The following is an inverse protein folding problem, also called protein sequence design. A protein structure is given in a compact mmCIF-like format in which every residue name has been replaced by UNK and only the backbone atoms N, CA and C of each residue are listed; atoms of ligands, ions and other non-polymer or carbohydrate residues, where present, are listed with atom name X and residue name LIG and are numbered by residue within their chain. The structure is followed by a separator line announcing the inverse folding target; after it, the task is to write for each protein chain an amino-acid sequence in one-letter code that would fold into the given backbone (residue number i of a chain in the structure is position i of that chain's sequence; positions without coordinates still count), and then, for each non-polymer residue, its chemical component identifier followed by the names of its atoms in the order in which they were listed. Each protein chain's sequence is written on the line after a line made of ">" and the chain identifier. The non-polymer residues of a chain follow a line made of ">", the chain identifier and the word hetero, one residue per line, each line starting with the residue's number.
data_IF_004736955022
#
_entry.id   IF_004736955022
#
_cell.length_a   1.000
_cell.length_b   1.000
_cell.length_c   1.000
_cell.angle_alpha   90.00
_cell.angle_beta   90.00
_cell.angle_gamma   90.00
#
_symmetry.space_group_name_H-M   'P 1'
#
loop_
_entity.id
_entity.type
_entity.pdbx_description
1 polymer ?
#
# COMPACT_ATOMS: atom_id res chain seq x y z
N UNK A 1 -0.23 5.04 -31.42
CA UNK A 1 -1.41 5.37 -31.31
C UNK A 1 -1.65 5.86 -29.88
N UNK A 2 -2.11 7.11 -29.35
CA UNK A 2 -1.65 7.88 -28.88
C UNK A 2 -3.15 8.31 -28.02
N UNK A 3 -3.17 7.59 -26.43
CA UNK A 3 -4.04 6.89 -25.78
C UNK A 3 -3.84 7.26 -24.64
N UNK A 4 -3.94 8.66 -24.45
CA UNK A 4 -4.23 9.69 -23.12
C UNK A 4 -4.31 11.19 -23.13
N UNK A 5 -4.91 11.38 -23.52
CA UNK A 5 -5.48 13.15 -23.38
C UNK A 5 -6.99 13.34 -23.13
N UNK A 6 -7.64 13.32 -21.78
CA UNK A 6 -8.53 13.12 -21.79
C UNK A 6 -8.99 13.75 -20.23
N UNK A 7 -9.01 15.56 -20.54
CA UNK A 7 -9.57 16.59 -19.74
C UNK A 7 -10.73 15.91 -18.55
N UNK A 8 -10.26 16.30 -17.41
CA UNK A 8 -10.76 15.98 -16.34
C UNK A 8 -10.64 17.37 -15.73
N UNK A 9 -12.08 18.26 -15.81
CA UNK A 9 -12.56 19.49 -15.24
C UNK A 9 -13.81 19.04 -14.62
N UNK A 10 -13.19 18.70 -13.09
CA UNK A 10 -14.53 18.36 -11.97
C UNK A 10 -14.60 19.56 -11.28
N UNK A 11 -15.93 19.91 -11.77
CA UNK A 11 -16.47 20.71 -11.00
C UNK A 11 -16.78 20.72 -8.96
N UNK A 12 -16.16 21.37 -8.39
CA UNK A 12 -16.52 21.26 -6.72
C UNK A 12 -17.57 21.94 -6.60
N UNK A 13 -18.36 21.32 -6.21
CA UNK A 13 -20.03 22.13 -5.94
C UNK A 13 -19.82 22.00 -4.47
N UNK A 14 -19.33 23.49 -3.35
CA UNK A 14 -19.72 23.75 -2.17
C UNK A 14 -20.94 23.56 -1.73
N UNK A 15 -21.67 22.84 -1.80
CA UNK A 15 -22.90 23.15 -0.14
C UNK A 15 -22.83 23.03 1.09
N UNK A 16 -23.24 24.37 1.36
CA UNK A 16 -23.22 24.90 2.55
C UNK A 16 -24.17 24.37 3.73
N UNK A 17 -24.19 23.34 4.32
CA UNK A 17 -25.58 23.75 5.46
C UNK A 17 -25.89 24.28 6.19
N UNK A 18 -26.76 24.93 6.53
CA UNK A 18 -26.47 26.00 8.07
C UNK A 18 -27.49 25.14 8.95
N UNK A 19 -26.54 24.86 10.49
CA UNK A 19 -27.08 24.56 11.38
C UNK A 19 -28.12 25.28 11.79
N UNK A 20 -29.44 25.01 12.28
CA UNK A 20 -29.92 26.02 13.25
C UNK A 20 -29.82 25.35 14.61
N UNK A 21 -28.97 26.67 15.15
CA UNK A 21 -29.67 25.90 16.85
C UNK A 21 -31.05 26.24 17.80
N UNK A 22 -31.21 24.63 18.51
CA UNK A 22 -32.33 24.58 19.04
C UNK A 22 -32.13 24.89 20.71
N UNK A 23 -32.30 26.12 21.17
CA UNK A 23 -32.71 26.11 22.79
C UNK A 23 -33.30 25.31 23.46
N UNK A 24 -33.43 24.39 24.58
CA UNK A 24 -34.15 24.09 25.17
C UNK A 24 -33.60 23.30 26.18
N UNK A 25 -33.53 24.13 27.17
CA UNK A 25 -33.41 23.32 28.32
C UNK A 25 -34.99 22.86 29.29
N UNK A 26 -34.73 21.61 29.78
CA UNK A 26 -35.46 21.39 31.12
C UNK A 26 -34.97 21.23 32.80
N UNK A 27 -35.01 21.47 33.31
CA UNK A 27 -34.55 21.08 34.73
C UNK A 27 -35.15 19.54 35.21
N UNK A 28 -33.96 19.53 35.91
CA UNK A 28 -33.99 18.00 36.92
C UNK A 28 -34.24 18.16 38.22
N UNK A 29 -34.87 18.33 39.01
CA UNK A 29 -34.89 17.72 40.14
C UNK A 29 -33.76 16.68 40.50
N UNK A 30 -33.26 16.78 42.40
CA UNK A 30 -32.58 16.45 42.51
C UNK A 30 -32.66 15.44 43.01
N UNK A 31 -31.49 14.61 42.66
CA UNK A 31 -31.49 12.32 43.51
C UNK A 31 -29.87 12.92 43.83
N UNK A 32 -30.21 12.41 45.46
CA UNK A 32 -28.59 12.15 45.72
C UNK A 32 -27.92 11.00 45.28
N UNK A 33 -26.83 10.99 45.07
CA UNK A 33 -26.29 9.31 45.22
C UNK A 33 -25.51 8.99 45.50
N UNK A 34 -25.97 7.44 46.57
CA UNK A 34 -25.63 6.80 47.18
C UNK A 34 -23.57 6.34 47.03
N UNK A 35 -23.05 7.10 48.30
CA UNK A 35 -21.30 6.97 48.15
C UNK A 35 -20.85 5.08 48.25
N UNK A 36 -20.68 5.38 46.54
CA UNK A 36 -20.26 4.00 46.57
C UNK A 36 -18.49 3.84 47.25
N UNK A 37 -18.42 3.02 48.38
CA UNK A 37 -16.94 2.96 48.70
C UNK A 37 -16.53 2.13 47.93
N UNK A 38 -14.74 2.82 46.94
CA UNK A 38 -14.10 2.71 46.28
C UNK A 38 -13.31 1.51 47.01
N UNK A 39 -13.00 0.22 46.67
CA UNK A 39 -12.60 -0.64 47.35
C UNK A 39 -10.62 -0.12 46.66
N UNK A 40 -9.84 0.02 47.25
CA UNK A 40 -8.36 -0.12 46.38
C UNK A 40 -7.64 -0.97 45.84
N UNK A 41 -7.67 -0.71 44.28
CA UNK A 41 -7.07 -1.17 43.37
C UNK A 41 -5.93 -1.17 43.52
N UNK A 42 -5.05 -2.23 43.67
CA UNK A 42 -3.89 -2.84 43.59
C UNK A 42 -3.43 -2.90 42.53
N UNK A 43 -2.88 -1.83 42.62
CA UNK A 43 -2.04 -1.41 40.95
C UNK A 43 -1.06 -2.67 41.32
N UNK A 44 -1.08 -3.95 40.51
CA UNK A 44 0.25 -4.70 40.44
C UNK A 44 1.00 -4.10 39.18
N UNK A 45 2.32 -3.74 39.53
CA UNK A 45 3.14 -3.40 38.10
C UNK A 45 3.28 -4.28 37.33
N UNK A 46 2.87 -3.96 35.85
CA UNK A 46 2.70 -4.58 34.54
C UNK A 46 4.69 -4.60 34.27
N UNK A 47 4.65 -6.11 34.03
CA UNK A 47 5.90 -5.50 33.54
C UNK A 47 5.98 -6.19 32.15
N UNK A 48 6.26 -4.70 31.68
CA UNK A 48 6.40 -4.67 30.48
C UNK A 48 7.53 -5.90 30.05
N UNK A 49 7.45 -7.03 29.51
CA UNK A 49 8.45 -7.55 28.84
C UNK A 49 8.83 -7.11 27.88
N UNK A 50 10.41 -6.97 27.44
CA UNK A 50 11.11 -6.27 26.62
C UNK A 50 10.33 -7.35 24.89
N UNK A 51 9.60 -6.66 24.23
CA UNK A 51 9.13 -7.52 23.32
C UNK A 51 10.24 -7.22 22.51
N UNK A 52 10.96 -8.68 22.23
CA UNK A 52 12.10 -8.59 21.18
C UNK A 52 11.66 -8.89 19.89
N UNK A 53 12.00 -7.86 19.57
CA UNK A 53 12.06 -7.78 18.07
C UNK A 53 13.00 -8.88 17.03
N UNK A 54 11.46 -9.61 16.63
CA UNK A 54 12.42 -10.43 16.23
C UNK A 54 12.87 -10.36 14.74
N UNK A 55 13.89 -9.85 14.76
CA UNK A 55 14.68 -9.54 13.49
C UNK A 55 14.02 -10.81 12.39
N UNK A 56 13.32 -11.08 11.91
CA UNK A 56 12.78 -12.11 10.95
C UNK A 56 14.34 -12.34 9.75
N UNK A 57 15.23 -12.63 10.31
CA UNK A 57 15.92 -12.98 9.34
C UNK A 57 14.94 -13.86 7.71
N UNK A 58 14.86 -13.39 6.83
CA UNK A 58 14.31 -14.64 5.77
C UNK A 58 15.36 -15.70 5.35
N UNK A 59 14.77 -16.74 5.92
CA UNK A 59 15.05 -17.99 5.85
C UNK A 59 14.92 -18.09 4.26
N UNK A 60 16.31 -18.06 3.16
CA UNK A 60 16.22 -18.01 1.63
C UNK A 60 16.60 -19.77 1.56
N UNK A 61 15.30 -20.42 1.19
CA UNK A 61 15.26 -21.73 1.05
C UNK A 61 16.46 -21.82 -0.78
N UNK A 62 17.29 -22.47 -0.05
CA UNK A 62 18.11 -22.34 -1.65
C UNK A 62 17.75 -23.26 -2.94
N UNK A 63 16.48 -23.90 -2.61
CA UNK A 63 15.87 -24.82 -3.53
C UNK A 63 14.87 -24.42 -4.47
N UNK A 64 14.45 -22.78 -3.87
CA UNK A 64 13.52 -21.94 -4.65
C UNK A 64 13.75 -21.04 -5.05
N UNK A 65 13.50 -20.60 -6.42
CA UNK A 65 13.71 -20.15 -7.53
C UNK A 65 13.79 -18.40 -7.19
N UNK A 66 14.58 -17.84 -7.50
CA UNK A 66 14.71 -16.13 -7.06
C UNK A 66 13.30 -15.74 -7.20
N UNK A 67 12.15 -15.56 -8.13
CA UNK A 67 11.23 -15.58 -8.34
C UNK A 67 10.02 -15.90 -7.54
N UNK A 68 9.95 -17.39 -7.23
CA UNK A 68 9.07 -17.94 -6.35
C UNK A 68 9.49 -16.94 -4.65
N UNK A 69 10.68 -16.90 -4.26
CA UNK A 69 10.36 -16.00 -3.17
C UNK A 69 9.93 -14.36 -3.15
N UNK A 70 9.98 -14.11 -4.10
CA UNK A 70 9.85 -12.28 -4.61
C UNK A 70 7.67 -12.53 -4.78
N UNK A 71 7.61 -13.45 -5.18
CA UNK A 71 6.34 -13.74 -5.13
C UNK A 71 5.46 -14.43 -4.15
N UNK A 72 6.49 -14.83 -2.71
CA UNK A 72 6.18 -15.37 -1.80
C UNK A 72 6.03 -13.63 -0.87
N UNK A 73 7.19 -13.28 -1.06
CA UNK A 73 6.99 -11.60 -0.11
C UNK A 73 5.97 -10.96 -0.74
N UNK A 74 5.89 -11.03 -2.35
CA UNK A 74 4.20 -10.20 -3.07
C UNK A 74 2.94 -10.40 -1.97
N UNK A 75 2.85 -11.85 -1.44
CA UNK A 75 1.64 -12.11 -1.30
C UNK A 75 1.42 -11.82 0.00
N UNK A 76 2.62 -11.66 0.94
CA UNK A 76 2.35 -10.82 2.76
C UNK A 76 2.11 -9.37 2.22
N UNK A 77 2.38 -8.65 1.12
CA UNK A 77 2.29 -7.30 1.01
C UNK A 77 1.31 -7.08 0.54
N UNK A 78 0.42 -8.02 0.38
CA UNK A 78 -1.32 -7.63 0.37
C UNK A 78 -1.41 -8.18 -1.48
N UNK A 79 -0.50 -8.93 -2.09
CA UNK A 79 -1.03 -9.26 -3.33
C UNK A 79 -1.84 -10.45 -3.08
N UNK A 80 -2.71 -10.62 -4.53
CA UNK A 80 -4.01 -11.95 -4.40
C UNK A 80 -3.06 -13.06 -4.23
N UNK A 81 -3.30 -13.80 -4.08
CA UNK A 81 -2.44 -15.15 -3.73
C UNK A 81 -2.35 -16.31 -5.05
N UNK A 82 -3.92 -16.09 -5.89
CA UNK A 82 -4.55 -16.47 -7.11
C UNK A 82 -3.46 -15.53 -8.12
N UNK A 83 -2.98 -14.55 -7.93
CA UNK A 83 -2.05 -13.88 -9.01
C UNK A 83 -0.61 -13.96 -8.76
N UNK A 84 -0.13 -15.28 -7.53
CA UNK A 84 1.16 -15.58 -7.79
C UNK A 84 2.05 -16.00 -8.78
N UNK A 85 1.23 -16.63 -9.68
CA UNK A 85 1.73 -17.66 -11.11
C UNK A 85 1.83 -16.24 -12.09
N UNK A 86 1.44 -15.64 -11.91
CA UNK A 86 0.98 -14.29 -13.21
C UNK A 86 2.15 -13.80 -12.52
N UNK A 87 2.33 -13.25 -11.27
CA UNK A 87 3.56 -12.25 -11.29
C UNK A 87 4.71 -12.69 -11.26
N UNK A 88 4.99 -14.05 -11.15
CA UNK A 88 6.25 -14.83 -11.08
C UNK A 88 6.76 -14.75 -12.42
N UNK A 89 5.75 -15.03 -13.47
CA UNK A 89 5.79 -14.98 -14.93
C UNK A 89 6.59 -13.53 -15.62
N UNK A 90 5.53 -12.43 -15.09
CA UNK A 90 5.89 -11.24 -15.08
C UNK A 90 6.99 -10.43 -14.71
N UNK A 91 8.02 -10.66 -13.18
CA UNK A 91 8.71 -10.58 -12.78
C UNK A 91 10.20 -11.69 -13.90
N UNK A 92 9.35 -12.76 -14.05
CA UNK A 92 11.05 -13.45 -15.12
C UNK A 92 10.70 -12.67 -16.28
N UNK A 93 10.60 -12.27 -16.44
CA UNK A 93 9.88 -11.71 -17.99
C UNK A 93 10.76 -9.96 -17.73
N UNK A 94 10.21 -9.45 -17.42
CA UNK A 94 10.62 -7.95 -16.92
C UNK A 94 12.18 -7.78 -16.41
N UNK A 95 12.71 -8.72 -15.34
CA UNK A 95 14.35 -8.17 -14.64
C UNK A 95 14.35 -9.13 -14.66
N UNK A 96 14.49 -11.30 -14.82
CA UNK A 96 14.85 -11.83 -14.52
C UNK A 96 15.14 -12.25 -12.95
N UNK A 97 13.78 -11.33 -12.40
CA UNK A 97 13.80 -11.84 -10.78
C UNK A 97 14.88 -10.87 -10.24
N UNK A 98 15.57 -9.37 -10.54
CA UNK A 98 16.64 -9.20 -10.20
C UNK A 98 15.83 -7.95 -9.93
N UNK A 99 15.91 -7.52 -8.14
CA UNK A 99 15.14 -6.30 -7.60
C UNK A 99 15.95 -5.52 -8.06
N UNK A 100 17.25 -5.02 -8.04
CA UNK A 100 18.02 -3.84 -8.40
C UNK A 100 18.10 -3.78 -10.19
N UNK A 101 17.30 -4.16 -11.38
CA UNK A 101 17.04 -4.02 -12.10
C UNK A 101 17.59 -2.73 -12.78
N UNK A 102 17.31 -2.14 -13.32
CA UNK A 102 17.48 -0.58 -14.40
C UNK A 102 17.64 -0.81 -15.95
N UNK A 103 16.42 -0.52 -16.58
CA UNK A 103 16.84 -0.34 -17.60
C UNK A 103 16.64 1.47 -18.38
N UNK A 104 17.66 1.96 -18.77
CA UNK A 104 18.02 3.30 -18.46
C UNK A 104 17.50 3.75 -19.97
N UNK A 105 17.57 2.60 -21.17
CA UNK A 105 16.69 3.00 -22.40
C UNK A 105 15.29 3.60 -22.32
N UNK A 106 14.41 3.67 -20.96
CA UNK A 106 12.81 3.26 -21.37
C UNK A 106 12.77 4.68 -21.54
N UNK A 107 12.00 5.31 -21.95
CA UNK A 107 11.35 6.76 -21.62
C UNK A 107 10.97 6.84 -20.14
N UNK A 108 10.58 8.27 -19.82
CA UNK A 108 10.53 9.02 -18.66
C UNK A 108 11.84 8.49 -17.52
N UNK A 109 12.98 8.55 -17.71
CA UNK A 109 13.89 8.33 -16.93
C UNK A 109 14.17 6.47 -16.89
N UNK A 110 13.59 5.79 -17.36
CA UNK A 110 14.16 4.54 -17.11
C UNK A 110 12.78 3.94 -16.45
N UNK A 111 12.92 2.30 -16.35
CA UNK A 111 12.04 1.24 -15.82
C UNK A 111 13.29 0.59 -15.08
N UNK A 112 12.62 0.33 -13.62
CA UNK A 112 13.36 0.16 -12.13
C UNK A 112 12.29 -1.38 -11.37
N UNK A 113 13.47 -2.00 -11.12
CA UNK A 113 13.35 -3.19 -10.09
C UNK A 113 12.81 -4.39 -10.66
N UNK A 114 11.95 -5.30 -9.88
CA UNK A 114 11.25 -6.70 -10.00
C UNK A 114 10.57 -6.85 -11.34
N UNK A 115 9.51 -5.57 -11.56
CA UNK A 115 8.71 -4.98 -12.06
C UNK A 115 8.97 -4.35 -13.61
N UNK A 116 10.04 -3.62 -13.56
CA UNK A 116 9.98 -2.73 -14.20
C UNK A 116 9.48 -1.54 -14.18
N UNK A 117 8.91 -0.96 -13.53
CA UNK A 117 8.12 -0.17 -13.04
C UNK A 117 9.12 1.48 -14.02
N UNK A 118 8.40 1.99 -14.82
CA UNK A 118 8.73 3.30 -15.88
C UNK A 118 8.23 4.39 -14.66
N UNK A 119 9.35 5.29 -14.94
CA UNK A 119 9.43 6.49 -14.51
C UNK A 119 8.27 7.21 -15.01
N UNK A 120 7.56 7.05 -15.67
CA UNK A 120 5.54 7.81 -15.98
C UNK A 120 5.50 7.90 -14.19
N UNK A 121 5.15 6.24 -14.05
CA UNK A 121 4.57 6.24 -12.46
C UNK A 121 4.60 6.85 -11.07
N UNK A 122 6.28 7.67 -10.87
CA UNK A 122 7.07 8.05 -10.31
C UNK A 122 6.34 9.22 -9.73
N UNK A 123 5.96 10.29 -10.34
CA UNK A 123 5.03 11.16 -9.84
C UNK A 123 3.68 10.79 -8.80
N UNK A 124 3.04 10.17 -9.53
CA UNK A 124 2.00 9.58 -9.26
C UNK A 124 2.25 8.89 -7.74
N UNK A 125 3.25 7.94 -7.83
CA UNK A 125 3.50 6.98 -6.40
C UNK A 125 4.28 7.85 -5.41
N UNK A 126 4.27 8.95 -5.66
CA UNK A 126 5.09 9.57 -4.40
C UNK A 126 4.15 10.34 -4.16
N UNK A 127 3.21 11.29 -4.66
CA UNK A 127 2.14 11.98 -3.98
C UNK A 127 1.72 10.54 -3.54
N UNK A 128 1.12 9.45 -3.37
CA UNK A 128 0.80 8.39 -2.80
C UNK A 128 1.71 8.13 -1.27
N UNK A 129 3.13 8.36 -1.67
CA UNK A 129 3.61 8.10 -0.45
C UNK A 129 4.32 6.93 -0.09
N UNK A 130 4.55 6.30 -1.40
CA UNK A 130 4.85 4.95 -1.82
C UNK A 130 6.65 4.40 -1.69
N UNK A 131 6.81 6.23 -2.53
CA UNK A 131 8.06 6.10 -2.97
C UNK A 131 8.23 7.27 -2.59
N UNK A 132 9.88 7.77 -2.05
CA UNK A 132 10.21 9.21 -2.04
C UNK A 132 10.84 9.89 -2.98
N UNK A 133 11.50 9.06 -4.08
CA UNK A 133 12.48 8.88 -5.34
C UNK A 133 12.67 7.86 -5.82
N UNK A 134 12.57 7.81 -7.17
CA UNK A 134 12.62 6.99 -8.43
C UNK A 134 13.70 5.68 -7.76
N UNK A 135 14.82 5.72 -7.33
CA UNK A 135 15.64 4.71 -6.57
C UNK A 135 15.23 3.57 -5.82
N UNK A 136 14.41 4.45 -5.10
CA UNK A 136 13.64 3.82 -3.96
C UNK A 136 12.71 2.27 -4.66
N UNK A 137 12.35 2.18 -6.48
CA UNK A 137 11.97 1.18 -6.73
C UNK A 137 13.14 -0.06 -7.32
N UNK A 138 14.02 0.59 -6.97
CA UNK A 138 15.57 -0.88 -7.22
C UNK A 138 15.47 -1.70 -5.79
N UNK A 139 14.55 -1.47 -4.56
CA UNK A 139 14.22 -2.33 -3.31
C UNK A 139 12.96 -3.03 -3.67
N UNK A 140 13.16 -4.62 -3.27
CA UNK A 140 12.26 -5.65 -3.83
C UNK A 140 11.05 -5.45 -2.83
N UNK A 141 11.09 -4.95 -2.00
CA UNK A 141 9.58 -4.81 -1.48
C UNK A 141 8.84 -3.61 -1.57
N UNK A 142 9.60 -2.49 -1.54
CA UNK A 142 9.11 -1.09 -2.54
C UNK A 142 8.73 -1.22 -3.83
N UNK A 143 9.47 -2.04 -4.61
CA UNK A 143 8.74 -2.43 -6.26
C UNK A 143 7.77 -2.76 -6.28
N UNK A 144 7.80 -3.76 -5.19
CA UNK A 144 6.25 -4.82 -5.32
C UNK A 144 4.88 -4.05 -4.25
N UNK A 145 5.35 -2.98 -3.64
CA UNK A 145 4.30 -2.42 -3.29
C UNK A 145 4.08 -1.64 -4.26
N UNK A 146 4.33 -0.73 -5.31
CA UNK A 146 4.23 0.08 -6.19
C UNK A 146 3.82 -0.57 -7.10
N UNK A 147 3.65 -2.15 -7.90
CA UNK A 147 3.55 -2.31 -8.28
C UNK A 147 2.16 -3.08 -8.08
N UNK A 148 1.85 -3.30 -6.72
CA UNK A 148 0.51 -3.50 -6.67
C UNK A 148 -0.38 -2.75 -6.35
N UNK A 149 0.36 -1.31 -6.18
CA UNK A 149 -0.96 -0.08 -5.84
C UNK A 149 -1.43 -0.04 -7.56
N UNK A 150 0.17 0.11 -8.57
CA UNK A 150 -0.43 0.41 -10.11
C UNK A 150 -1.60 -0.97 -10.97
N UNK A 151 -1.55 -2.12 -10.43
CA UNK A 151 -2.09 -3.47 -10.56
C UNK A 151 -3.67 -3.17 -9.70
N UNK A 152 -3.67 -2.46 -8.70
CA UNK A 152 -5.70 -2.14 -8.02
C UNK A 152 -5.94 -0.69 -9.12
N UNK A 153 -4.63 0.07 -9.07
CA UNK A 153 -5.16 1.24 -9.95
C UNK A 153 -5.85 0.74 -11.32
N UNK A 154 -5.17 -0.37 -12.00
CA UNK A 154 -5.99 -0.74 -13.25
C UNK A 154 -7.31 -1.95 -13.18
N UNK A 155 -7.29 -2.50 -11.91
CA UNK A 155 -8.48 -3.23 -11.38
C UNK A 155 -9.50 -1.90 -11.27
N UNK A 156 -9.00 -1.14 -10.84
CA UNK A 156 -10.25 -0.09 -10.24
C UNK A 156 -11.33 0.98 -11.88
N UNK A 157 -9.87 1.07 -12.62
CA UNK A 157 -10.15 1.81 -13.59
C UNK A 157 -10.50 0.89 -14.99
N UNK A 158 -10.56 0.01 -14.69
CA UNK A 158 -10.20 -1.05 -16.47
C UNK A 158 -10.90 -2.49 -16.38
N UNK A 159 -11.31 -2.90 -14.91
CA UNK A 159 -11.48 -4.31 -14.36
C UNK A 159 -10.02 -5.03 -14.56
N UNK A 160 -9.27 -4.68 -14.94
CA UNK A 160 -8.10 -5.16 -15.03
C UNK A 160 -6.81 -4.58 -14.85
N UNK A 161 -5.82 -5.60 -14.12
CA UNK A 161 -4.76 -4.69 -13.38
C UNK A 161 -3.55 -4.60 -14.40
N UNK A 162 -3.17 -5.73 -15.53
CA UNK A 162 -2.04 -6.07 -15.77
C UNK A 162 -2.02 -5.52 -16.85
N UNK A 163 -2.63 -4.66 -17.38
CA UNK A 163 -2.37 -4.07 -18.63
C UNK A 163 -1.17 -3.25 -18.76
N UNK A 164 -0.20 -2.35 -17.68
CA UNK A 164 1.04 -1.81 -17.67
C UNK A 164 1.55 -2.68 -17.97
N UNK A 165 1.68 -4.70 -18.19
CA UNK A 165 2.67 -5.63 -17.74
C UNK A 165 2.59 -6.24 -18.75
N UNK A 166 1.37 -5.65 -20.49
CA UNK A 166 1.01 -6.36 -21.40
C UNK A 166 0.37 -7.31 -20.84
N UNK A 167 -0.13 -8.05 -20.03
CA UNK A 167 -0.58 -9.16 -19.82
C UNK A 167 -1.76 -9.34 -20.29
N UNK A 168 -2.35 -10.19 -21.43
CA UNK A 168 -3.72 -10.13 -21.96
C UNK A 168 -4.34 -11.56 -21.04
#
# INVERSE_FOLDING_TARGET
>A
MNYFAEKIIGLVLCTVFGVTALTGAPSASGSQPDTIALAPISVQPYLIEPTTTTSSTIYIDPYTSACEQFSALAVNLGWPADQRTVLEAVMARESNCTPNAFNSKDPNGGSRGLMQINGFWTPWLTERGIITQAEDLLQAQTNLLAALAIYNYGVERHGFGWGPWSVK
#
